data_IF_696128259723
#
_entry.id   IF_696128259723
#
_cell.length_a   1.000
_cell.length_b   1.000
_cell.length_c   1.000
_cell.angle_alpha   90.00
_cell.angle_beta   90.00
_cell.angle_gamma   90.00
#
_symmetry.space_group_name_H-M   'P 1'
#
loop_
_entity.id
_entity.type
_entity.pdbx_description
1 polymer ?
#
# COMPACT_ATOMS: atom_id res chain seq x y z
N UNK A 1 -13.30 5.15 26.59
CA UNK A 1 -12.44 4.29 26.07
C UNK A 1 -11.79 4.83 25.08
N UNK A 2 -10.61 5.29 25.33
CA UNK A 2 -9.73 5.68 24.54
C UNK A 2 -8.80 5.02 24.32
N UNK A 3 -8.80 3.63 23.31
CA UNK A 3 -7.70 2.60 23.26
C UNK A 3 -6.81 3.35 22.47
N UNK A 4 -5.74 3.83 22.75
CA UNK A 4 -4.02 4.46 21.93
C UNK A 4 -3.68 2.78 21.78
N UNK A 5 -4.55 1.97 20.01
CA UNK A 5 -3.76 1.13 19.87
C UNK A 5 -2.21 1.11 19.63
N UNK A 6 -1.39 0.39 20.51
CA UNK A 6 0.39 0.24 20.41
C UNK A 6 0.61 0.23 18.78
N UNK A 7 1.53 1.90 18.26
CA UNK A 7 2.06 1.89 17.36
C UNK A 7 2.59 0.64 16.89
N UNK A 8 2.46 0.44 16.02
CA UNK A 8 2.90 -1.15 15.21
C UNK A 8 3.88 -0.05 14.42
N UNK A 9 4.61 -0.69 14.43
CA UNK A 9 6.49 -0.13 14.03
C UNK A 9 5.74 -0.17 12.38
N UNK A 10 5.79 0.80 11.31
CA UNK A 10 5.74 0.83 10.24
C UNK A 10 7.30 0.35 9.18
N UNK A 11 7.14 -0.33 8.21
CA UNK A 11 8.73 -0.51 7.58
C UNK A 11 9.27 0.62 7.12
N UNK A 12 8.49 1.78 6.45
CA UNK A 12 9.15 2.96 5.74
C UNK A 12 10.17 3.24 7.13
N UNK A 13 11.17 3.49 7.00
CA UNK A 13 12.80 3.39 7.34
C UNK A 13 13.20 5.05 6.78
N UNK A 14 13.32 5.21 5.63
CA UNK A 14 13.86 5.89 5.14
C UNK A 14 13.00 7.29 4.30
N UNK A 15 13.42 8.55 4.18
CA UNK A 15 12.68 9.84 4.25
C UNK A 15 11.41 9.48 2.40
N UNK A 16 11.94 8.76 1.35
CA UNK A 16 11.81 8.60 0.07
C UNK A 16 10.34 7.88 0.36
N UNK A 17 10.75 6.50 1.40
CA UNK A 17 9.44 5.61 1.72
C UNK A 17 8.30 6.39 2.37
N UNK A 18 8.73 6.97 3.45
CA UNK A 18 7.76 8.06 4.19
C UNK A 18 6.83 8.75 3.49
N UNK A 19 7.57 9.57 2.45
CA UNK A 19 7.05 10.60 1.17
C UNK A 19 5.97 9.57 0.69
N UNK A 20 6.63 8.96 -0.22
CA UNK A 20 5.25 7.63 -0.79
C UNK A 20 4.57 7.46 0.00
N UNK A 21 4.45 6.57 0.44
CA UNK A 21 3.61 6.04 1.69
C UNK A 21 2.60 7.30 2.07
N UNK A 22 3.02 8.27 2.64
CA UNK A 22 2.04 9.19 2.62
C UNK A 22 0.73 9.93 1.75
N UNK A 23 1.84 9.98 0.36
CA UNK A 23 1.17 10.39 -1.01
C UNK A 23 0.16 9.17 -1.50
N UNK A 24 0.50 7.69 -1.21
CA UNK A 24 -0.92 7.02 -1.70
C UNK A 24 -2.15 7.00 -1.53
N UNK A 25 -2.34 7.92 -0.22
CA UNK A 25 -3.94 7.88 0.12
C UNK A 25 -4.30 8.99 -1.00
N UNK A 26 -3.91 9.96 -1.67
CA UNK A 26 -4.08 10.22 -2.31
C UNK A 26 -4.04 10.21 -3.75
N UNK A 27 -3.57 8.92 -3.93
CA UNK A 27 -3.38 8.44 -6.02
C UNK A 27 -3.90 8.92 -6.40
N UNK A 28 -5.79 8.98 -6.13
CA UNK A 28 -6.74 9.33 -7.04
C UNK A 28 -6.15 10.99 -7.30
N UNK A 29 -5.78 12.00 -6.96
CA UNK A 29 -5.20 13.13 -7.03
C UNK A 29 -4.25 13.39 -7.58
N UNK A 30 -3.44 12.42 -7.72
CA UNK A 30 -2.22 12.64 -8.36
C UNK A 30 -2.30 13.22 -10.17
N UNK A 31 -1.34 13.53 -10.82
CA UNK A 31 -0.90 13.68 -12.07
C UNK A 31 -0.88 12.45 -12.53
N UNK A 32 -0.96 12.12 -13.52
CA UNK A 32 -0.80 10.64 -14.32
C UNK A 32 0.83 10.46 -14.24
N UNK A 33 1.78 11.24 -14.09
CA UNK A 33 3.19 11.11 -13.84
C UNK A 33 3.54 10.83 -12.52
N UNK A 34 2.76 11.82 -11.75
CA UNK A 34 3.01 11.19 -10.57
C UNK A 34 2.35 9.80 -10.24
N UNK A 35 1.25 9.72 -10.67
CA UNK A 35 0.74 7.88 -10.41
C UNK A 35 1.54 7.24 -10.69
N UNK A 36 2.14 7.27 -12.32
CA UNK A 36 3.34 6.08 -12.60
C UNK A 36 4.41 5.90 -11.22
N UNK A 37 4.70 6.73 -11.14
CA UNK A 37 6.01 6.50 -9.71
C UNK A 37 5.48 6.49 -8.55
N UNK A 38 3.86 6.39 -7.97
CA UNK A 38 3.50 6.03 -7.24
C UNK A 38 3.03 4.74 -7.02
N UNK A 39 2.71 4.42 -8.43
CA UNK A 39 2.35 2.72 -8.35
C UNK A 39 3.72 1.70 -8.61
N UNK A 40 4.50 2.43 -9.47
CA UNK A 40 5.37 1.61 -9.51
C UNK A 40 6.11 1.41 -8.17
N UNK A 41 6.38 2.65 -6.86
CA UNK A 41 6.85 2.19 -5.50
C UNK A 41 6.16 1.35 -5.11
N UNK A 42 4.74 1.38 -4.88
CA UNK A 42 3.74 1.00 -4.41
C UNK A 42 3.83 -0.96 -4.68
N UNK A 43 4.16 -0.91 -5.87
CA UNK A 43 3.87 -2.88 -6.25
C UNK A 43 5.31 -3.22 -5.86
N UNK A 44 6.55 -2.47 -5.91
CA UNK A 44 7.47 -3.03 -5.11
C UNK A 44 7.42 -3.29 -3.24
N UNK A 45 6.59 -2.53 -2.73
CA UNK A 45 6.13 -2.74 -1.41
C UNK A 45 5.24 -3.73 -1.42
N UNK A 46 4.34 -3.75 -2.15
CA UNK A 46 3.45 -4.93 -2.13
C UNK A 46 3.98 -6.36 -2.01
N UNK A 47 4.82 -6.73 -3.41
CA UNK A 47 5.69 -7.69 -3.42
C UNK A 47 6.77 -8.28 -1.95
N UNK A 48 7.25 -7.06 -0.91
CA UNK A 48 8.31 -7.39 -0.02
C UNK A 48 7.32 -7.41 1.17
N UNK A 49 6.15 -6.46 1.54
CA UNK A 49 5.69 -6.01 3.21
C UNK A 49 4.52 -6.66 3.31
N UNK A 50 4.00 -7.38 2.15
CA UNK A 50 1.89 -7.87 1.91
C UNK A 50 2.03 -8.69 0.64
N UNK A 51 2.96 -9.20 -0.31
CA UNK A 51 2.42 -10.59 -0.89
C UNK A 51 1.24 -11.07 -1.20
N UNK A 52 0.52 -11.37 -1.90
CA UNK A 52 -0.77 -12.47 -1.48
C UNK A 52 -0.49 -13.53 -1.23
N UNK A 53 -1.23 -13.96 -0.09
CA UNK A 53 -0.90 -15.09 0.65
C UNK A 53 -1.09 -16.68 -0.51
N UNK A 54 -1.44 -16.37 -1.79
CA UNK A 54 -1.76 -17.42 -3.04
C UNK A 54 -0.73 -17.13 -3.98
N UNK A 55 0.82 -15.89 -4.12
CA UNK A 55 1.05 -15.87 -5.04
C UNK A 55 0.97 -14.82 -6.06
N UNK A 56 -0.43 -14.37 -6.02
CA UNK A 56 -1.33 -13.55 -7.01
C UNK A 56 -0.68 -12.20 -6.94
N UNK A 57 -0.69 -11.64 -8.24
CA UNK A 57 -0.25 -9.81 -8.22
C UNK A 57 -0.99 -9.37 -7.67
N UNK A 58 -0.91 -8.00 -7.09
CA UNK A 58 -1.62 -6.81 -7.03
C UNK A 58 -2.08 -5.94 -8.39
N UNK A 59 -2.75 -5.77 -8.30
CA UNK A 59 -4.16 -4.89 -9.59
C UNK A 59 -4.38 -4.09 -8.76
N UNK A 60 -4.24 -2.75 -9.60
CA UNK A 60 -4.29 -1.21 -9.41
C UNK A 60 -6.14 -1.25 -9.34
N UNK A 61 -6.73 -0.99 -8.11
CA UNK A 61 -7.90 -0.50 -8.43
C UNK A 61 -8.60 1.21 -7.54
N UNK A 62 -9.57 1.29 -7.82
CA UNK A 62 -9.91 2.70 -7.23
C UNK A 62 -10.03 2.51 -5.93
N UNK A 63 -9.08 3.14 -5.16
CA UNK A 63 -8.82 3.29 -3.87
C UNK A 63 -8.14 2.60 -2.78
N UNK A 64 -7.13 1.62 -3.92
CA UNK A 64 -6.21 0.42 -3.35
C UNK A 64 -6.01 -0.52 -4.75
N UNK A 65 -5.99 -1.97 -3.62
CA UNK A 65 -5.68 -3.32 -5.18
C UNK A 65 -6.42 -4.92 -4.80
N UNK A 66 -6.84 -5.25 -5.47
CA UNK A 66 -7.00 -6.34 -5.89
C UNK A 66 -6.03 -7.55 -6.11
N UNK A 67 -5.82 -8.63 -5.35
CA UNK A 67 -5.09 -9.38 -5.75
C UNK A 67 -5.61 -10.40 -7.58
N UNK A 68 -4.74 -10.78 -8.34
CA UNK A 68 -5.23 -11.50 -9.78
C UNK A 68 -6.32 -12.54 -9.33
N UNK A 69 -6.01 -13.06 -8.74
CA UNK A 69 -6.94 -14.10 -8.00
C UNK A 69 -8.55 -14.00 -7.71
N UNK A 70 -8.44 -12.82 -7.68
CA UNK A 70 -9.86 -11.62 -6.72
C UNK A 70 -10.16 -11.95 -5.83
N UNK A 71 -9.76 -12.94 -4.44
CA UNK A 71 -9.72 -13.22 -3.55
C UNK A 71 -9.48 -12.33 -2.24
N UNK A 72 -8.45 -11.18 -2.38
CA UNK A 72 -8.02 -10.44 -1.75
C UNK A 72 -7.90 -9.31 -2.02
N UNK A 73 -7.95 -7.92 -1.41
CA UNK A 73 -8.27 -6.35 -0.92
C UNK A 73 -7.28 -6.14 -0.24
N UNK A 74 -6.83 -5.00 -0.53
CA UNK A 74 -6.02 -4.21 0.18
C UNK A 74 -5.91 -2.72 -0.09
N UNK A 75 -6.12 -1.73 0.82
CA UNK A 75 -6.57 -0.13 0.77
C UNK A 75 -5.25 0.74 0.23
N UNK A 76 -5.12 1.82 -0.04
CA UNK A 76 -4.58 2.57 -0.28
C UNK A 76 -3.84 3.21 1.07
N UNK A 77 -4.93 3.36 2.24
CA UNK A 77 -4.15 3.07 3.74
C UNK A 77 -3.55 1.89 4.18
N UNK A 78 -4.10 1.02 4.10
CA UNK A 78 -2.79 -0.21 4.42
C UNK A 78 -1.52 -0.42 4.05
N UNK A 79 -1.75 0.03 2.58
CA UNK A 79 -0.24 0.38 1.89
C UNK A 79 0.31 1.69 2.33
N UNK A 80 0.00 2.53 2.67
CA UNK A 80 0.51 3.85 3.23
C UNK A 80 0.88 3.38 4.73
N UNK A 81 0.28 2.45 5.85
CA UNK A 81 0.89 1.77 6.79
C UNK A 81 1.92 1.35 6.91
N UNK A 82 2.17 0.82 6.04
CA UNK A 82 3.61 -0.28 5.97
C UNK A 82 3.80 -1.16 6.55
N UNK A 83 2.56 -2.28 7.12
CA UNK A 83 2.62 -3.51 8.30
C UNK A 83 1.99 -4.47 7.74
N UNK A 84 2.44 -4.44 6.33
CA UNK A 84 1.72 -5.66 5.94
C UNK A 84 0.32 -6.33 6.19
N UNK A 85 0.01 -7.63 6.08
CA UNK A 85 -0.74 -8.36 6.11
C UNK A 85 -2.28 -7.61 5.66
N UNK A 86 -1.76 -8.10 4.34
CA UNK A 86 -3.24 -8.07 3.44
C UNK A 86 -4.51 -8.99 3.62
N UNK A 87 -5.55 -9.08 4.15
CA UNK A 87 -6.77 -10.31 4.16
C UNK A 87 -8.02 -9.84 3.56
#
# INVERSE_FOLDING_TARGET
QNEVRPATKTAFKNPHDIAMASRQVQYETLSPHDKQKQEEWAQEKLKTLGPCPEGFEWLRVRGGYHCAGGNHWTSDETVAEGKGGFY
#
